data_IF_803877295125
#
_entry.id   IF_803877295125
#
_cell.length_a   1.000
_cell.length_b   1.000
_cell.length_c   1.000
_cell.angle_alpha   90.00
_cell.angle_beta   90.00
_cell.angle_gamma   90.00
#
_symmetry.space_group_name_H-M   'P 1'
#
loop_
_entity.id
_entity.type
_entity.pdbx_description
1 polymer ?
#
# COMPACT_ATOMS: atom_id res chain seq x y z
N UNK A 1 -21.96 -32.09 -13.34
CA UNK A 1 -21.84 -32.60 -12.02
C UNK A 1 -21.27 -32.02 -10.57
N UNK A 2 -22.41 -31.39 -10.03
CA UNK A 2 -22.10 -30.16 -8.95
C UNK A 2 -21.68 -31.35 -7.87
N UNK A 3 -20.37 -30.96 -7.72
CA UNK A 3 -19.70 -31.87 -5.98
C UNK A 3 -19.59 -30.71 -5.58
N UNK A 4 -20.52 -30.69 -3.95
CA UNK A 4 -20.17 -29.70 -2.92
C UNK A 4 -19.95 -28.68 -3.26
N UNK A 5 -20.55 -27.60 -2.82
CA UNK A 5 -20.58 -26.02 -2.63
C UNK A 5 -19.05 -25.47 -1.78
N UNK A 6 -18.00 -26.09 -1.18
CA UNK A 6 -16.80 -25.48 -1.01
C UNK A 6 -15.95 -24.90 -1.80
N UNK A 7 -16.38 -23.20 -1.37
CA UNK A 7 -15.65 -22.50 -1.93
C UNK A 7 -14.63 -22.25 -1.32
N UNK A 8 -13.66 -22.84 -2.37
CA UNK A 8 -12.04 -23.00 -2.39
C UNK A 8 -11.54 -22.21 -2.16
N UNK A 9 -11.03 -22.19 -0.72
CA UNK A 9 -10.45 -21.22 -0.17
C UNK A 9 -8.92 -20.56 -1.19
N UNK A 10 -8.92 -19.11 -1.50
CA UNK A 10 -8.57 -19.01 -2.16
C UNK A 10 -6.98 -18.40 -1.31
N UNK A 11 -5.72 -19.54 -2.08
CA UNK A 11 -4.44 -19.52 -1.45
C UNK A 11 -3.37 -18.84 -2.16
N UNK A 12 -3.46 -17.96 -0.73
CA UNK A 12 -2.48 -17.20 -1.44
C UNK A 12 -0.95 -17.00 -0.40
N UNK A 13 0.14 -16.70 -0.92
CA UNK A 13 0.96 -16.55 -0.02
C UNK A 13 1.71 -15.17 0.03
N UNK A 14 2.51 -14.63 0.80
CA UNK A 14 2.78 -13.25 1.39
C UNK A 14 3.89 -13.50 1.81
N UNK A 15 5.12 -12.69 1.42
CA UNK A 15 6.49 -12.26 1.65
C UNK A 15 6.26 -10.41 2.51
N UNK A 16 6.35 -10.20 3.73
CA UNK A 16 6.50 -8.99 3.80
C UNK A 16 8.33 -8.37 4.13
N UNK A 17 8.75 -7.55 3.70
CA UNK A 17 10.09 -6.96 3.35
C UNK A 17 10.14 -5.78 4.20
N UNK A 18 11.08 -5.06 4.96
CA UNK A 18 11.39 -4.29 5.56
C UNK A 18 12.57 -3.42 5.11
N UNK A 19 12.48 -2.32 4.82
CA UNK A 19 13.61 -1.25 4.76
C UNK A 19 14.28 -0.52 5.94
N UNK A 20 14.54 -0.71 6.04
CA UNK A 20 15.47 0.23 7.45
C UNK A 20 15.97 1.74 7.08
N UNK A 21 16.24 2.09 6.08
CA UNK A 21 16.32 3.17 5.89
C UNK A 21 15.26 4.04 5.64
N UNK A 22 14.24 3.96 5.01
CA UNK A 22 13.12 4.71 5.11
C UNK A 22 11.68 4.31 5.76
N UNK A 23 12.04 2.98 6.85
CA UNK A 23 11.12 2.26 7.41
C UNK A 23 10.28 1.61 6.98
N UNK A 24 10.33 1.63 5.60
CA UNK A 24 8.74 0.77 4.57
C UNK A 24 8.70 -0.34 4.51
N UNK A 25 7.91 -0.88 4.17
CA UNK A 25 7.39 -2.38 3.93
C UNK A 25 7.05 -2.34 2.65
N UNK A 26 7.73 -3.69 1.49
CA UNK A 26 7.03 -3.99 0.27
C UNK A 26 6.48 -5.13 0.53
N UNK A 27 5.44 -5.81 -0.10
CA UNK A 27 5.00 -7.19 0.12
C UNK A 27 4.97 -7.73 -1.45
N UNK A 28 5.68 -8.98 -1.28
CA UNK A 28 5.43 -9.39 -2.39
C UNK A 28 3.97 -11.05 -2.43
N UNK A 29 3.11 -10.96 -3.27
CA UNK A 29 1.81 -11.56 -2.60
C UNK A 29 1.98 -12.44 -3.95
N UNK A 30 1.77 -14.28 -4.09
CA UNK A 30 1.54 -14.68 -5.28
C UNK A 30 1.15 -16.15 -4.84
N UNK A 31 0.47 -16.62 -6.03
CA UNK A 31 -0.56 -17.71 -6.13
C UNK A 31 0.36 -19.22 -5.82
N UNK A 32 -0.01 -19.66 -4.82
CA UNK A 32 1.23 -20.89 -4.81
C UNK A 32 1.02 -22.00 -5.92
N UNK A 33 -0.21 -21.96 -6.41
CA UNK A 33 -0.64 -23.02 -7.59
C UNK A 33 -0.33 -22.99 -8.81
N UNK A 34 0.36 -21.62 -9.26
CA UNK A 34 0.56 -21.13 -10.78
C UNK A 34 1.52 -20.44 -10.74
N UNK A 35 2.30 -19.89 -9.84
CA UNK A 35 3.30 -19.18 -9.37
C UNK A 35 3.27 -17.47 -10.06
N UNK A 36 2.29 -16.96 -10.01
CA UNK A 36 1.40 -15.68 -10.34
C UNK A 36 2.32 -14.69 -9.56
N UNK A 37 2.46 -13.74 -9.41
CA UNK A 37 2.69 -13.17 -8.35
C UNK A 37 2.61 -11.00 -8.30
N UNK A 38 2.58 -10.49 -7.34
CA UNK A 38 2.85 -9.32 -7.57
C UNK A 38 3.16 -8.69 -6.48
N UNK A 39 3.68 -7.40 -6.62
CA UNK A 39 4.79 -7.01 -5.60
C UNK A 39 3.90 -5.69 -5.85
N UNK A 40 4.05 -5.22 -4.29
CA UNK A 40 3.32 -3.87 -3.55
C UNK A 40 4.82 -3.01 -2.82
N UNK A 41 4.91 -2.04 -3.11
CA UNK A 41 5.89 -0.81 -2.94
C UNK A 41 6.79 -1.20 -2.78
N UNK A 42 7.51 -1.54 -3.70
CA UNK A 42 9.08 -1.70 -4.19
C UNK A 42 9.44 -0.70 -3.59
N UNK A 43 10.94 -0.68 -3.19
CA UNK A 43 11.94 0.41 -2.72
C UNK A 43 13.27 0.08 -3.65
N UNK A 44 13.23 0.88 -4.34
CA UNK A 44 14.47 1.17 -5.30
C UNK A 44 15.77 0.80 -5.03
N UNK A 45 16.32 0.80 -3.82
CA UNK A 45 17.71 0.07 -3.20
C UNK A 45 17.39 -1.24 -3.35
N UNK A 46 16.16 -1.95 -3.21
CA UNK A 46 15.92 -2.88 -3.06
C UNK A 46 15.51 -3.74 -3.93
N UNK A 47 16.09 -3.46 -5.08
CA UNK A 47 15.68 -4.06 -6.54
C UNK A 47 16.46 -5.75 -6.60
N UNK A 48 17.74 -5.42 -6.25
CA UNK A 48 18.54 -6.67 -6.45
C UNK A 48 17.76 -8.08 -5.33
N UNK A 49 17.57 -7.37 -4.08
CA UNK A 49 16.81 -8.34 -3.10
C UNK A 49 15.57 -9.05 -3.61
N UNK A 50 14.42 -7.73 -4.35
CA UNK A 50 13.10 -8.49 -4.73
C UNK A 50 13.21 -8.89 -5.86
N UNK A 51 13.86 -9.19 -6.44
CA UNK A 51 14.15 -9.76 -8.25
C UNK A 51 14.88 -10.96 -7.82
N UNK A 52 15.67 -10.87 -6.86
CA UNK A 52 16.42 -12.47 -6.31
C UNK A 52 15.61 -13.30 -5.53
N UNK A 53 14.64 -13.05 -5.11
CA UNK A 53 13.48 -13.84 -4.09
C UNK A 53 12.52 -13.97 -5.46
N UNK A 54 11.97 -13.18 -6.68
CA UNK A 54 11.13 -13.50 -7.36
C UNK A 54 11.77 -14.82 -8.40
N UNK A 55 13.18 -14.94 -8.18
CA UNK A 55 13.74 -15.86 -9.03
C UNK A 55 13.94 -17.01 -8.09
N UNK A 56 14.44 -16.74 -7.03
CA UNK A 56 14.45 -17.82 -6.19
C UNK A 56 13.60 -19.06 -6.12
N UNK A 57 12.64 -18.24 -5.68
CA UNK A 57 10.96 -18.72 -5.61
C UNK A 57 10.47 -19.20 -7.06
N UNK A 58 11.10 -19.20 -7.97
CA UNK A 58 10.16 -19.11 -9.48
C UNK A 58 8.76 -18.45 -9.54
N UNK A 59 8.52 -17.55 -9.41
CA UNK A 59 7.78 -16.81 -9.67
C UNK A 59 7.72 -16.33 -10.89
N UNK A 60 6.19 -16.13 -11.32
CA UNK A 60 5.83 -15.09 -12.40
C UNK A 60 5.19 -13.22 -11.64
N UNK A 61 6.16 -13.06 -12.08
CA UNK A 61 5.60 -11.46 -11.54
C UNK A 61 5.07 -10.93 -12.68
N UNK A 62 3.50 -10.49 -12.04
CA UNK A 62 2.70 -10.05 -13.51
C UNK A 62 2.60 -8.41 -13.17
N UNK A 63 2.74 -8.29 -12.10
CA UNK A 63 2.65 -6.68 -12.25
C UNK A 63 2.81 -6.19 -10.61
N UNK A 64 3.06 -4.65 -10.59
CA UNK A 64 4.01 -3.62 -9.58
C UNK A 64 2.70 -2.66 -9.28
N UNK A 65 2.49 -2.82 -7.83
CA UNK A 65 0.81 -1.70 -7.22
C UNK A 65 1.68 -0.78 -6.62
N UNK A 66 1.17 0.26 -6.32
CA UNK A 66 1.63 1.14 -5.66
C UNK A 66 0.90 1.91 -5.19
N UNK A 67 0.61 2.08 -3.32
CA UNK A 67 -0.28 2.36 -2.53
C UNK A 67 -0.40 4.14 -2.93
N UNK A 68 0.53 4.38 -2.79
CA UNK A 68 0.62 6.04 -3.10
C UNK A 68 1.76 6.63 -3.75
N UNK A 69 2.38 7.65 -3.91
CA UNK A 69 3.38 8.41 -4.01
C UNK A 69 4.46 8.75 -3.42
N UNK A 70 5.04 7.98 -2.71
CA UNK A 70 6.32 7.42 -1.76
C UNK A 70 6.94 9.28 -2.05
N UNK A 71 7.20 9.73 -0.29
CA UNK A 71 8.21 10.84 -0.10
C UNK A 71 9.26 10.20 0.71
N UNK A 72 9.78 9.25 0.98
CA UNK A 72 10.61 8.55 1.72
C UNK A 72 11.75 7.81 1.17
N UNK A 73 11.37 7.43 0.24
CA UNK A 73 12.04 6.84 -0.84
C UNK A 73 11.62 6.51 -2.42
N UNK A 74 12.48 6.16 -2.84
CA UNK A 74 12.38 6.21 -4.46
C UNK A 74 11.41 4.47 -5.01
N UNK A 75 10.38 4.88 -5.79
CA UNK A 75 10.05 3.54 -5.92
C UNK A 75 10.95 2.70 -6.98
N UNK A 76 10.96 1.30 -6.32
CA UNK A 76 11.54 0.19 -7.88
C UNK A 76 11.01 0.13 -8.76
N UNK A 77 9.75 0.50 -8.62
CA UNK A 77 8.55 0.11 -10.26
C UNK A 77 9.26 0.62 -11.84
N UNK A 78 9.59 1.63 -11.62
CA UNK A 78 10.75 1.72 -12.85
C UNK A 78 11.38 0.88 -13.53
N UNK A 79 12.40 0.58 -12.97
CA UNK A 79 13.50 -0.09 -12.73
C UNK A 79 13.13 -1.68 -13.11
N UNK A 80 12.20 -2.38 -12.20
CA UNK A 80 11.43 -3.74 -12.37
C UNK A 80 11.01 -3.47 -13.89
N UNK A 81 9.89 -2.63 -14.22
CA UNK A 81 9.63 -2.65 -15.35
C UNK A 81 10.05 -2.58 -16.73
N UNK A 82 11.45 -1.82 -16.86
CA UNK A 82 12.64 -1.36 -17.49
C UNK A 82 13.51 -3.26 -17.59
N UNK A 83 13.28 -4.00 -16.45
CA UNK A 83 14.08 -5.15 -16.45
C UNK A 83 13.17 -6.67 -16.91
N UNK A 84 11.91 -6.43 -16.53
CA UNK A 84 10.71 -7.78 -16.54
C UNK A 84 9.83 -7.31 -17.70
N UNK A 85 9.31 -5.96 -18.19
CA UNK A 85 8.37 -5.40 -19.00
C UNK A 85 6.91 -5.45 -18.40
N UNK A 86 7.11 -5.79 -16.75
CA UNK A 86 5.55 -5.81 -15.89
C UNK A 86 4.96 -4.43 -16.18
N UNK A 87 3.53 -4.16 -15.67
CA UNK A 87 3.07 -3.20 -15.90
C UNK A 87 3.25 -2.64 -14.46
N UNK A 88 3.00 -1.27 -14.10
CA UNK A 88 2.69 -0.89 -13.50
C UNK A 88 1.49 -0.06 -12.92
N UNK A 89 0.80 0.07 -11.51
CA UNK A 89 -0.47 0.39 -11.40
C UNK A 89 -0.29 1.58 -10.18
N UNK A 90 -1.47 2.41 -10.29
CA UNK A 90 -1.28 3.88 -9.50
C UNK A 90 -2.90 3.98 -9.62
N UNK A 91 -3.40 4.42 -8.27
CA UNK A 91 -4.54 5.21 -7.91
C UNK A 91 -4.73 6.18 -8.83
N UNK A 92 -6.25 6.21 -9.46
CA UNK A 92 -6.98 7.40 -10.52
C UNK A 92 -6.35 8.56 -10.02
N UNK A 93 -6.31 9.30 -8.73
CA UNK A 93 -5.97 10.52 -8.24
C UNK A 93 -4.59 10.87 -8.14
N UNK A 94 -3.70 10.08 -8.29
CA UNK A 94 -2.18 10.17 -7.91
C UNK A 94 -1.63 11.11 -8.89
N UNK A 95 -2.24 11.04 -9.96
CA UNK A 95 -1.64 12.16 -10.54
C UNK A 95 -0.44 11.96 -11.61
N UNK A 96 0.42 10.70 -11.12
CA UNK A 96 1.34 9.76 -11.82
C UNK A 96 1.49 9.32 -13.33
N UNK A 97 2.69 10.08 -13.72
CA UNK A 97 2.70 10.25 -15.45
C UNK A 97 3.64 8.69 -15.34
N UNK A 98 3.25 7.65 -16.60
CA UNK A 98 3.74 6.91 -17.19
C UNK A 98 3.72 5.73 -15.94
N UNK A 99 2.66 5.76 -15.34
CA UNK A 99 2.03 4.37 -14.94
C UNK A 99 1.14 3.57 -16.27
N UNK A 100 1.08 2.10 -16.25
CA UNK A 100 0.66 1.43 -17.50
C UNK A 100 -1.09 1.18 -17.12
N UNK A 101 -1.35 1.25 -16.13
CA UNK A 101 -2.84 1.19 -15.62
C UNK A 101 -2.94 2.45 -14.26
N UNK A 102 -3.97 3.13 -14.56
CA UNK A 102 -4.64 3.55 -13.53
C UNK A 102 -6.06 3.17 -12.79
N UNK A 103 -5.99 2.90 -11.69
CA UNK A 103 -6.99 1.99 -10.71
C UNK A 103 -7.72 3.19 -9.94
N UNK A 104 -9.46 2.65 -10.11
CA UNK A 104 -10.47 3.18 -9.45
C UNK A 104 -10.63 2.65 -8.75
N UNK A 105 -11.36 3.58 -7.58
CA UNK A 105 -12.16 2.45 -6.80
C UNK A 105 -12.93 1.10 -6.48
N UNK A 106 -13.01 0.19 -6.66
CA UNK A 106 -13.29 -0.87 -6.42
C UNK A 106 -12.97 -1.98 -8.12
N UNK A 107 -12.04 -1.46 -8.42
CA UNK A 107 -10.87 -1.73 -9.43
C UNK A 107 -10.17 -3.00 -9.06
N UNK A 108 -10.48 -4.48 -9.79
CA UNK A 108 -10.16 -5.40 -9.65
C UNK A 108 -8.79 -6.26 -10.49
N UNK A 109 -7.72 -7.04 -9.74
CA UNK A 109 -6.67 -7.21 -10.32
C UNK A 109 -6.57 -8.85 -10.13
N UNK A 110 -6.92 -9.36 -10.70
CA UNK A 110 -6.54 -11.02 -10.74
C UNK A 110 -5.18 -11.16 -10.73
N UNK A 111 -4.48 -12.40 -10.15
CA UNK A 111 -3.51 -12.53 -9.75
C UNK A 111 -3.59 -14.56 -9.54
N UNK A 112 -3.35 -14.81 -10.30
CA UNK A 112 -3.52 -16.54 -10.64
C UNK A 112 -5.39 -16.64 -10.14
N UNK A 113 -5.09 -17.16 -9.09
CA UNK A 113 -6.62 -18.01 -8.42
C UNK A 113 -7.18 -16.73 -7.20
N UNK A 114 -6.32 -15.90 -7.17
CA UNK A 114 -7.04 -15.06 -6.03
C UNK A 114 -6.87 -13.22 -6.94
N UNK A 115 -7.92 -12.29 -6.50
CA UNK A 115 -8.25 -11.06 -6.73
C UNK A 115 -7.78 -10.19 -5.88
N UNK A 116 -7.26 -9.07 -6.61
CA UNK A 116 -7.02 -7.76 -5.18
C UNK A 116 -7.84 -6.87 -5.60
N UNK A 117 -8.58 -6.36 -4.93
CA UNK A 117 -9.68 -5.31 -4.79
C UNK A 117 -8.86 -3.51 -4.66
N UNK A 118 -9.08 -2.62 -5.61
CA UNK A 118 -8.52 -1.62 -4.99
C UNK A 118 -9.78 -0.79 -4.25
N UNK A 119 -9.23 0.01 -3.10
CA UNK A 119 -9.94 1.11 -2.48
C UNK A 119 -9.52 2.32 -2.70
N UNK A 120 -9.88 3.09 -2.71
CA UNK A 120 -9.68 4.50 -2.97
C UNK A 120 -9.77 4.86 -1.48
N UNK A 121 -8.46 5.49 -0.76
CA UNK A 121 -8.63 5.73 0.10
C UNK A 121 -7.52 7.17 0.72
N UNK A 122 -8.01 8.66 -0.09
CA UNK A 122 -7.33 9.84 -0.38
C UNK A 122 -7.05 10.13 1.23
N UNK A 123 -6.12 10.82 1.60
CA UNK A 123 -6.28 12.05 2.97
C UNK A 123 -4.78 12.08 3.23
N UNK A 124 -4.18 11.25 3.38
CA UNK A 124 -2.50 11.32 3.58
C UNK A 124 -1.91 11.96 2.19
N UNK A 125 -2.19 11.45 1.02
CA UNK A 125 -2.42 11.87 -0.45
C UNK A 125 -3.26 11.61 -1.11
N UNK A 126 -3.67 12.70 -2.02
CA UNK A 126 -4.80 12.91 -2.72
C UNK A 126 -5.22 11.51 -3.27
N UNK A 127 -3.80 10.62 -4.06
CA UNK A 127 -4.13 9.45 -4.76
C UNK A 127 -4.04 8.40 -4.09
N UNK A 128 -4.02 8.14 -2.33
CA UNK A 128 -3.70 6.99 -2.03
C UNK A 128 -4.90 6.01 -2.75
N UNK A 129 -4.37 5.24 -2.21
CA UNK A 129 -5.34 3.54 -2.40
C UNK A 129 -4.78 2.25 -1.82
N UNK A 130 -5.50 1.74 -1.08
CA UNK A 130 -5.20 0.31 -0.42
C UNK A 130 -5.77 -0.42 -0.72
N UNK A 131 -5.32 -1.49 -0.57
CA UNK A 131 -5.78 -3.07 -1.40
C UNK A 131 -6.14 -3.99 -0.77
N UNK A 132 -7.49 -4.77 -1.22
CA UNK A 132 -7.69 -5.91 -0.18
C UNK A 132 -7.72 -7.18 -0.96
N UNK A 133 -7.13 -8.14 0.16
CA UNK A 133 -7.59 -9.39 -0.36
C UNK A 133 -7.33 -10.58 0.28
N UNK A 134 -8.26 -10.99 0.21
CA UNK A 134 -8.54 -12.96 1.37
C UNK A 134 -7.98 -12.34 2.73
N UNK A 135 -8.57 -11.67 3.30
CA UNK A 135 -8.71 -10.93 4.67
C UNK A 135 -7.35 -10.32 5.27
N UNK A 136 -6.98 -9.94 3.98
CA UNK A 136 -5.86 -8.95 4.37
C UNK A 136 -5.73 -7.22 3.06
N UNK A 137 -5.45 -6.65 4.13
CA UNK A 137 -5.30 -5.17 3.59
C UNK A 137 -3.89 -4.58 4.03
N UNK A 138 -3.84 -4.36 2.61
CA UNK A 138 -2.63 -3.19 2.20
C UNK A 138 -2.62 -1.80 2.39
N UNK A 139 -2.63 -0.88 3.36
CA UNK A 139 -2.95 0.12 3.28
C UNK A 139 -2.78 1.47 3.57
N UNK A 140 -1.30 1.45 2.43
CA UNK A 140 -0.24 2.26 2.45
C UNK A 140 0.00 2.95 3.76
N UNK A 141 0.07 4.37 3.81
CA UNK A 141 0.02 5.18 4.32
C UNK A 141 -1.37 6.24 4.79
N UNK A 142 -2.27 5.24 4.66
CA UNK A 142 -3.95 5.46 5.17
C UNK A 142 -4.02 5.21 6.55
N UNK A 143 -3.45 4.00 7.34
CA UNK A 143 -3.66 3.32 8.38
C UNK A 143 -2.44 2.81 8.63
N UNK A 144 -1.67 3.37 9.75
CA UNK A 144 -0.37 2.05 10.40
C UNK A 144 -1.20 1.38 11.67
N UNK A 145 -0.17 0.85 12.27
CA UNK A 145 -0.47 0.12 13.68
C UNK A 145 -0.89 1.26 14.71
N UNK A 146 -1.39 1.63 15.11
CA UNK A 146 -1.94 2.34 16.17
C UNK A 146 -1.47 3.92 15.46
N UNK A 147 -1.59 4.02 14.39
CA UNK A 147 -1.61 5.59 13.77
C UNK A 147 -2.08 5.44 12.49
N UNK A 148 -1.73 7.02 11.89
CA UNK A 148 -1.64 7.25 10.41
C UNK A 148 -0.97 8.12 9.86
N UNK A 149 -1.24 8.13 8.33
CA UNK A 149 -0.25 8.68 7.79
C UNK A 149 -0.71 10.58 8.01
N UNK A 150 1.00 11.09 7.84
CA UNK A 150 0.32 12.66 7.59
C UNK A 150 -0.20 13.55 6.86
N UNK A 151 -0.92 14.40 6.87
CA UNK A 151 -1.71 14.79 5.73
C UNK A 151 -1.79 16.72 5.17
N UNK A 152 -0.74 16.52 5.92
CA UNK A 152 0.25 18.14 5.80
C UNK A 152 0.81 18.40 4.37
N UNK A 153 1.04 17.51 3.18
CA UNK A 153 1.37 17.39 2.28
C UNK A 153 0.62 16.70 1.52
N UNK A 154 1.22 16.60 -0.28
CA UNK A 154 0.58 16.19 -1.25
C UNK A 154 -0.28 16.41 -1.72
N UNK A 155 -1.50 17.11 -1.57
CA UNK A 155 -3.06 17.30 -1.46
C UNK A 155 -3.53 16.79 -0.23
N UNK A 156 -2.81 16.36 0.41
CA UNK A 156 -3.56 15.29 1.78
C UNK A 156 -4.38 16.86 2.72
N UNK A 157 -5.61 15.93 3.28
CA UNK A 157 -6.58 16.42 4.40
C UNK A 157 -7.20 14.97 5.16
N UNK A 158 -7.06 15.84 6.56
CA UNK A 158 -7.10 15.22 7.45
C UNK A 158 -8.43 14.60 7.63
N UNK A 159 -9.36 15.08 7.23
CA UNK A 159 -10.99 15.18 7.70
C UNK A 159 -11.17 13.87 6.62
N UNK A 160 -10.71 14.39 5.19
CA UNK A 160 -10.84 12.89 4.10
C UNK A 160 -9.90 12.00 5.12
N UNK A 161 -8.84 11.68 5.04
CA UNK A 161 -8.09 10.55 5.66
C UNK A 161 -9.32 10.00 7.05
N UNK A 162 -9.89 10.48 7.63
CA UNK A 162 -10.77 10.29 9.11
C UNK A 162 -11.77 9.26 8.33
N UNK A 163 -12.01 9.56 7.48
CA UNK A 163 -13.31 9.15 6.28
C UNK A 163 -13.09 7.83 5.36
N UNK A 164 -11.76 7.92 5.03
CA UNK A 164 -11.47 6.61 4.23
C UNK A 164 -11.06 5.45 5.57
N UNK A 165 -10.58 5.42 6.33
CA UNK A 165 -10.25 4.97 7.69
C UNK A 165 -11.85 4.21 7.92
N UNK A 166 -12.73 5.58 8.58
CA UNK A 166 -13.97 5.38 9.39
C UNK A 166 -14.94 4.61 8.76
N UNK A 167 -15.01 5.19 7.40
CA UNK A 167 -16.44 4.66 6.22
C UNK A 167 -15.73 3.55 5.56
N UNK A 168 -14.63 3.43 4.92
CA UNK A 168 -14.19 2.50 3.96
C UNK A 168 -13.41 1.28 4.91
N UNK A 169 -12.51 1.44 5.48
CA UNK A 169 -11.41 0.52 5.80
C UNK A 169 -12.00 -0.24 6.90
N UNK A 170 -12.57 0.49 8.04
CA UNK A 170 -13.01 0.09 9.55
C UNK A 170 -14.69 -0.92 9.42
N UNK A 171 -15.05 -0.60 7.82
CA UNK A 171 -15.99 -1.59 7.52
C UNK A 171 -15.94 -2.90 7.17
N UNK A 172 -14.54 -3.30 6.71
CA UNK A 172 -14.07 -4.64 7.16
C UNK A 172 -14.13 -5.82 8.30
N UNK A 173 -14.36 -7.10 8.17
CA UNK A 173 -14.74 -7.72 9.48
C UNK A 173 -13.51 -7.36 9.93
N UNK A 174 -13.93 -7.09 11.27
CA UNK A 174 -12.53 -6.98 12.43
C UNK A 174 -11.48 -7.89 12.57
N UNK A 175 -11.30 -9.73 12.29
CA UNK A 175 -10.22 -10.23 12.12
C UNK A 175 -9.47 -9.84 10.84
N UNK A 176 -9.71 -9.28 9.70
CA UNK A 176 -8.96 -8.73 8.87
C UNK A 176 -7.82 -8.11 8.97
N UNK A 177 -6.65 -8.97 8.77
CA UNK A 177 -5.29 -8.18 9.18
C UNK A 177 -5.09 -7.11 8.28
N UNK A 178 -4.63 -6.27 8.81
CA UNK A 178 -3.51 -4.70 8.64
C UNK A 178 -2.03 -4.63 8.18
N UNK A 179 -1.60 -4.52 6.91
CA UNK A 179 -0.25 -4.57 6.15
C UNK A 179 -0.22 -2.66 6.08
N UNK A 180 0.55 -2.26 6.77
CA UNK A 180 0.52 -0.93 6.33
C UNK A 180 2.32 -0.61 5.70
N UNK A 181 2.26 0.94 5.17
CA UNK A 181 3.37 1.05 4.22
C UNK A 181 4.43 1.09 4.80
N UNK A 182 4.36 1.92 6.76
CA UNK A 182 5.34 1.86 7.73
C UNK A 182 4.86 1.02 8.60
N UNK A 183 6.13 0.63 9.85
CA UNK A 183 6.17 0.69 11.01
C UNK A 183 7.32 1.39 11.77
N UNK A 184 7.67 2.04 12.63
CA UNK A 184 8.67 2.51 13.58
C UNK A 184 8.55 1.74 15.12
N UNK A 185 8.17 0.78 15.26
CA UNK A 185 7.96 -0.23 16.72
C UNK A 185 8.54 -1.09 15.84
N UNK A 186 8.70 -2.24 14.74
CA UNK A 186 9.17 -3.16 14.24
C UNK A 186 7.68 -4.12 14.58
N UNK A 187 7.03 -3.95 14.86
CA UNK A 187 5.59 -4.66 14.65
C UNK A 187 5.33 -4.65 12.81
N UNK A 188 4.83 -5.64 12.58
CA UNK A 188 4.89 -5.99 11.28
C UNK A 188 3.10 -6.07 10.51
N UNK A 189 2.00 -6.08 11.34
CA UNK A 189 0.93 -6.65 11.42
C UNK A 189 -0.26 -5.90 12.74
N UNK A 190 -1.37 -5.84 11.90
CA UNK A 190 -2.79 -5.57 13.21
C UNK A 190 -3.68 -5.47 12.73
N UNK A 191 -4.64 -5.63 13.45
CA UNK A 191 -6.37 -6.12 12.62
C UNK A 191 -7.42 -5.15 13.10
N UNK A 192 -8.45 -4.85 11.95
CA UNK A 192 -9.36 -4.09 11.71
C UNK A 192 -9.60 -3.73 12.95
N UNK A 193 -10.16 -4.80 14.03
CA UNK A 193 -10.72 -4.77 15.57
C UNK A 193 -9.56 -4.05 16.45
N UNK A 194 -8.60 -4.47 16.19
CA UNK A 194 -7.35 -3.62 17.28
C UNK A 194 -7.03 -2.04 17.05
N UNK A 195 -7.25 -1.68 15.49
CA UNK A 195 -7.33 -0.83 15.34
C UNK A 195 -8.26 0.25 15.28
N UNK A 196 -9.38 -0.28 15.38
CA UNK A 196 -10.81 0.78 15.78
C UNK A 196 -11.01 0.79 17.05
N UNK A 197 -10.44 -0.45 18.10
CA UNK A 197 -10.52 -0.19 19.21
C UNK A 197 -9.64 0.48 20.40
N UNK A 198 -8.31 0.33 19.72
CA UNK A 198 -7.44 0.97 20.02
C UNK A 198 -6.11 2.25 19.48
N UNK A 199 -6.33 2.79 17.85
CA UNK A 199 -5.88 3.54 17.42
C UNK A 199 -6.18 4.67 18.06
N UNK A 200 -5.04 5.40 18.72
CA UNK A 200 -4.97 6.75 18.96
C UNK A 200 -5.66 7.66 18.39
N UNK A 201 -5.57 7.87 16.70
CA UNK A 201 -5.80 8.97 16.19
C UNK A 201 -7.14 8.54 15.55
N UNK A 202 -7.91 7.90 15.30
CA UNK A 202 -9.21 7.64 15.04
C UNK A 202 -9.98 6.17 15.15
N UNK A 203 -9.31 5.76 16.41
CA UNK A 203 -9.91 4.47 17.20
C UNK A 203 -11.49 5.37 17.71
N UNK A 204 -12.31 4.17 17.96
CA UNK A 204 -14.06 4.38 18.08
C UNK A 204 -14.23 5.43 19.29
N UNK A 205 -13.26 5.97 19.93
CA UNK A 205 -13.39 6.88 21.19
C UNK A 205 -12.92 8.24 20.20
N UNK A 206 -12.61 8.72 19.61
CA UNK A 206 -12.12 9.64 18.45
C UNK A 206 -12.69 10.15 17.64
N UNK A 207 -13.51 11.44 17.48
CA UNK A 207 -14.38 11.91 16.58
C UNK A 207 -13.56 12.52 15.11
N UNK A 208 -14.13 12.88 14.60
CA UNK A 208 -13.10 13.60 13.27
C UNK A 208 -12.84 14.83 13.32
N UNK A 209 -13.91 16.06 14.02
CA UNK A 209 -13.15 17.27 14.80
C UNK A 209 -12.56 16.94 15.10
N UNK A 210 -12.27 16.07 16.25
CA UNK A 210 -10.73 15.79 17.71
C UNK A 210 -9.75 15.05 16.34
N UNK A 211 -9.89 14.80 15.60
CA UNK A 211 -8.66 14.01 14.65
C UNK A 211 -7.98 15.03 14.22
N UNK A 212 -9.17 16.05 13.19
CA UNK A 212 -8.71 16.92 12.28
C UNK A 212 -7.48 18.52 13.30
N UNK A 213 -8.35 18.29 13.84
CA UNK A 213 -7.90 19.36 15.18
C UNK A 213 -6.32 19.22 15.96
N UNK A 214 -6.39 17.85 16.09
CA UNK A 214 -4.78 17.39 16.47
C UNK A 214 -3.87 17.03 15.66
N UNK A 215 -4.72 16.98 14.39
CA UNK A 215 -3.23 16.86 12.91
C UNK A 215 -2.88 18.12 12.83
N UNK A 216 -3.88 19.21 13.18
CA UNK A 216 -3.21 20.71 12.62
C UNK A 216 -2.27 21.40 13.92
N UNK A 217 -2.22 20.51 14.97
CA UNK A 217 -1.38 20.92 16.05
C UNK A 217 0.18 20.02 16.05
N UNK A 218 0.19 18.89 14.67
CA UNK A 218 1.38 18.31 15.25
C UNK A 218 2.64 19.43 13.65
N UNK A 219 3.59 19.49 14.63
CA UNK A 219 4.65 20.18 14.21
C UNK A 219 5.62 19.04 13.37
N UNK A 220 5.51 18.53 12.53
CA UNK A 220 6.47 17.30 11.64
C UNK A 220 7.43 17.82 10.88
N UNK A 221 8.44 17.35 11.42
CA UNK A 221 9.48 18.14 10.48
C UNK A 221 9.66 17.52 8.54
N UNK A 222 10.08 18.55 8.08
CA UNK A 222 9.90 18.38 6.31
C UNK A 222 10.56 16.50 6.01
N UNK A 223 10.11 15.96 5.14
CA UNK A 223 10.08 14.43 5.09
C UNK A 223 11.74 14.66 4.47
N UNK A 224 12.76 13.96 4.79
CA UNK A 224 13.91 13.96 4.09
C UNK A 224 14.14 13.72 2.51
N UNK A 225 13.37 13.31 1.93
CA UNK A 225 13.41 12.83 0.94
C UNK A 225 12.83 13.25 -0.16
N UNK A 226 11.94 14.10 0.40
CA UNK A 226 10.70 14.65 -0.26
C UNK A 226 11.19 15.39 -1.68
N UNK A 227 11.84 16.06 -1.86
CA UNK A 227 12.24 16.89 -3.00
C UNK A 227 13.26 15.94 -4.05
N UNK A 228 13.57 14.47 -3.98
CA UNK A 228 14.10 13.52 -4.60
C UNK A 228 13.03 12.55 -4.74
N UNK A 229 12.26 11.63 -4.05
CA UNK A 229 11.52 11.18 -3.89
C UNK A 229 10.11 10.85 -4.76
N UNK A 230 9.63 12.25 -4.41
CA UNK A 230 8.03 13.06 -4.98
C UNK A 230 8.34 13.11 -6.77
N UNK A 231 9.12 13.53 -6.96
CA UNK A 231 9.58 14.04 -8.58
C UNK A 231 9.69 12.36 -9.38
N UNK A 232 10.79 11.68 -9.00
CA UNK A 232 10.98 10.47 -9.29
C UNK A 232 9.56 9.63 -9.40
N UNK A 233 9.21 9.38 -8.63
CA UNK A 233 7.65 8.98 -7.86
C UNK A 233 6.85 9.20 -8.92
N UNK A 234 6.20 10.55 -8.99
CA UNK A 234 5.61 10.99 -9.70
C UNK A 234 5.90 10.35 -11.46
N UNK A 235 7.07 9.79 -12.02
CA UNK A 235 7.13 9.05 -13.01
C UNK A 235 7.63 7.77 -12.85
N UNK A 236 6.92 7.29 -11.92
CA UNK A 236 7.48 5.99 -11.41
C UNK A 236 8.51 5.29 -10.63
N UNK A 237 8.97 6.27 -10.20
CA UNK A 237 10.61 6.38 -9.74
C UNK A 237 11.99 6.43 -11.05
N UNK A 238 11.13 6.98 -11.75
CA UNK A 238 12.39 7.22 -13.09
C UNK A 238 12.92 8.32 -12.24
N UNK A 239 14.62 7.85 -12.12
CA UNK A 239 15.52 8.84 -11.63
C UNK A 239 16.28 9.31 -12.88
N UNK A 240 16.21 10.84 -13.50
CA UNK A 240 16.51 11.44 -14.52
C UNK A 240 18.21 11.61 -13.96
N UNK A 241 19.01 10.83 -14.74
CA UNK A 241 20.52 10.76 -15.03
C UNK A 241 21.08 12.09 -15.33
N UNK A 242 21.29 13.26 -14.14
CA UNK A 242 22.09 14.12 -14.56
C UNK A 242 23.08 13.97 -15.39
#
# INVERSE_FOLDING_TARGET
>A
MLINGVKRMEKINMRQYFDYESCAYSYLLFDPCNNKSILIDPVLEKFDRDMGIIKKLDLDLIGILETHVHADHITGAFTIRKSTGVPIYYGSQSGVRGADFILNDGDCIQVGQFEIKTIHTPGHTKGCVSYYTCGMLFTGDTLFIGGTGRTDFQDGDAGTLYDSVTKKLFQYPEDTQVYPAHNYSGEMKTTIGEEKKWNPNVGDSIDKESFVEAEKLKNRPYPKHFDTAVPANMQCGRVSNK
#
